data_IF_844245273126
#
_entry.id   IF_844245273126
#
_cell.length_a   1.000
_cell.length_b   1.000
_cell.length_c   1.000
_cell.angle_alpha   90.00
_cell.angle_beta   90.00
_cell.angle_gamma   90.00
#
_symmetry.space_group_name_H-M   'P 1'
#
loop_
_entity.id
_entity.type
_entity.pdbx_description
1 polymer ?
#
# COMPACT_ATOMS: atom_id res chain seq x y z
N UNK A 1 -10.94 10.61 -18.44
CA UNK A 1 -12.10 10.52 -17.63
C UNK A 1 -13.12 10.35 -17.82
N UNK A 2 -14.29 9.44 -17.86
CA UNK A 2 -15.67 9.45 -17.74
C UNK A 2 -16.56 10.65 -17.81
N UNK A 3 -17.63 11.24 -18.65
CA UNK A 3 -18.48 12.12 -18.13
C UNK A 3 -19.21 12.38 -17.40
N UNK A 4 -19.55 11.28 -16.90
CA UNK A 4 -20.07 11.03 -15.44
C UNK A 4 -19.40 11.46 -14.04
N UNK A 5 -17.96 10.91 -14.07
CA UNK A 5 -17.55 10.95 -13.41
C UNK A 5 -16.74 12.46 -12.87
N UNK A 6 -17.15 13.36 -14.21
CA UNK A 6 -16.48 14.54 -14.31
C UNK A 6 -17.71 15.28 -13.44
N UNK A 7 -18.65 14.80 -14.08
CA UNK A 7 -20.34 15.66 -13.66
C UNK A 7 -20.03 15.42 -11.89
N UNK A 8 -19.97 14.73 -11.58
CA UNK A 8 -19.70 14.08 -9.91
C UNK A 8 -19.23 14.64 -9.36
N UNK A 9 -17.88 14.90 -9.91
CA UNK A 9 -16.89 15.78 -9.52
C UNK A 9 -17.11 17.09 -8.91
N UNK A 10 -18.03 17.62 -10.67
CA UNK A 10 -18.12 19.30 -10.21
C UNK A 10 -19.01 19.90 -9.46
N UNK A 11 -19.68 18.61 -9.09
CA UNK A 11 -20.91 18.77 -8.03
C UNK A 11 -20.50 18.92 -6.81
N UNK A 12 -19.55 17.59 -6.37
CA UNK A 12 -18.91 17.10 -5.12
C UNK A 12 -17.98 18.90 -4.84
N UNK A 13 -17.08 19.34 -5.53
CA UNK A 13 -16.66 20.41 -5.67
C UNK A 13 -17.55 21.82 -5.33
N UNK A 14 -18.87 22.03 -5.62
CA UNK A 14 -19.39 22.47 -5.35
C UNK A 14 -20.23 22.88 -3.62
N UNK A 15 -20.16 21.47 -3.20
CA UNK A 15 -20.86 21.61 -2.21
C UNK A 15 -20.16 22.48 -0.58
N UNK A 16 -20.47 22.99 0.01
CA UNK A 16 -20.20 24.13 0.90
C UNK A 16 -19.54 22.97 2.10
N UNK A 17 -18.54 23.89 2.68
CA UNK A 17 -17.33 22.81 3.18
C UNK A 17 -17.19 23.95 4.84
N UNK A 18 -17.86 24.64 5.48
CA UNK A 18 -18.08 25.66 5.86
C UNK A 18 -17.92 25.22 7.54
N UNK A 19 -19.10 24.43 7.55
CA UNK A 19 -19.77 23.49 8.41
C UNK A 19 -18.89 21.99 9.13
N UNK A 20 -18.91 21.77 10.38
CA UNK A 20 -18.64 19.91 10.28
C UNK A 20 -19.72 19.46 9.70
N UNK A 21 -21.05 20.13 10.08
CA UNK A 21 -21.84 18.81 9.12
C UNK A 21 -21.69 19.03 7.49
N UNK A 22 -21.52 20.02 7.05
CA UNK A 22 -21.43 20.04 5.79
C UNK A 22 -20.53 19.45 5.07
N UNK A 23 -19.02 19.34 5.84
CA UNK A 23 -17.82 18.25 5.68
C UNK A 23 -18.44 17.16 5.43
N UNK A 24 -19.08 16.89 6.58
CA UNK A 24 -19.60 15.35 6.36
C UNK A 24 -20.78 14.99 5.36
N UNK A 25 -21.19 16.01 5.00
CA UNK A 25 -22.28 15.71 3.21
C UNK A 25 -21.09 15.24 2.54
N UNK A 26 -20.33 16.27 2.52
CA UNK A 26 -19.45 16.05 1.01
C UNK A 26 -18.08 15.13 1.23
N UNK A 27 -18.32 14.43 2.45
CA UNK A 27 -17.14 13.18 2.35
C UNK A 27 -18.20 11.74 2.27
N UNK A 28 -19.48 12.20 2.84
CA UNK A 28 -20.54 11.02 2.33
C UNK A 28 -21.13 11.02 0.60
N UNK A 29 -21.18 12.53 0.15
CA UNK A 29 -21.35 11.92 -0.96
C UNK A 29 -20.13 11.81 -2.17
N UNK A 30 -18.59 11.74 -1.80
CA UNK A 30 -17.46 11.65 -2.22
C UNK A 30 -17.76 10.12 -2.10
N UNK A 31 -17.75 9.51 -1.00
CA UNK A 31 -17.89 8.35 -0.82
C UNK A 31 -18.92 7.28 -1.49
N UNK A 32 -20.42 7.76 -1.50
CA UNK A 32 -21.39 7.02 -2.01
C UNK A 32 -21.58 7.26 -3.71
N UNK A 33 -21.32 8.54 -4.18
CA UNK A 33 -21.14 8.67 -5.20
C UNK A 33 -19.71 8.86 -6.53
N UNK A 34 -18.89 8.64 -5.96
CA UNK A 34 -17.70 9.09 -6.82
C UNK A 34 -16.60 7.85 -6.30
N UNK A 35 -16.71 7.21 -5.79
CA UNK A 35 -15.84 6.41 -5.28
C UNK A 35 -15.50 4.72 -6.28
N UNK A 36 -17.17 4.39 -6.69
CA UNK A 36 -17.18 3.26 -7.73
C UNK A 36 -16.53 3.93 -8.98
N UNK A 37 -16.98 4.92 -9.25
CA UNK A 37 -16.54 5.63 -10.87
C UNK A 37 -15.03 5.89 -10.76
N UNK A 38 -14.41 6.39 -9.84
CA UNK A 38 -12.82 6.64 -9.52
C UNK A 38 -12.44 5.11 -9.25
N UNK A 39 -12.98 4.12 -8.82
CA UNK A 39 -12.33 2.57 -8.98
C UNK A 39 -12.23 2.31 -9.98
N UNK A 40 -13.51 2.32 -11.08
CA UNK A 40 -13.48 1.71 -12.24
C UNK A 40 -12.39 2.96 -13.44
N UNK A 41 -11.85 3.87 -12.88
CA UNK A 41 -11.49 4.81 -13.32
C UNK A 41 -9.69 4.54 -13.45
N UNK A 42 -9.52 4.12 -12.25
CA UNK A 42 -8.22 3.43 -11.62
C UNK A 42 -7.93 2.16 -12.29
N UNK A 43 -8.79 1.50 -12.27
CA UNK A 43 -8.67 0.10 -12.95
C UNK A 43 -8.20 0.11 -14.10
N UNK A 44 -9.11 1.08 -15.04
CA UNK A 44 -9.10 1.71 -16.27
C UNK A 44 -7.65 2.00 -17.06
N UNK A 45 -7.43 2.99 -16.01
CA UNK A 45 -5.82 3.55 -16.39
C UNK A 45 -4.61 2.61 -16.12
N UNK A 46 -4.82 1.74 -15.26
CA UNK A 46 -3.73 0.75 -14.61
C UNK A 46 -3.74 -0.06 -15.77
N UNK A 47 -4.80 -0.83 -15.98
CA UNK A 47 -4.89 -2.05 -16.70
C UNK A 47 -3.47 -2.26 -17.72
N UNK A 48 -2.87 -3.47 -17.28
CA UNK A 48 -1.70 -3.98 -18.26
C UNK A 48 -0.64 -3.54 -17.08
N UNK A 49 -0.83 -2.79 -16.15
CA UNK A 49 0.18 -2.19 -15.00
C UNK A 49 0.80 -4.09 -14.09
N UNK A 50 -0.34 -4.30 -13.92
CA UNK A 50 -0.54 -5.70 -13.40
C UNK A 50 -0.05 -6.63 -14.01
N UNK A 51 1.16 -7.34 -13.87
CA UNK A 51 1.18 -8.74 -14.55
C UNK A 51 0.85 -10.07 -13.66
N UNK A 52 0.00 -10.62 -14.24
CA UNK A 52 -0.54 -12.31 -13.56
C UNK A 52 -1.47 -11.87 -12.24
N UNK A 53 -1.59 -12.95 -11.91
CA UNK A 53 -2.43 -13.09 -10.21
C UNK A 53 -2.15 -12.79 -9.72
N UNK A 54 -2.07 -11.40 -8.48
CA UNK A 54 -1.87 -11.42 -7.14
C UNK A 54 -2.01 -12.10 -6.15
N UNK A 55 -1.02 -12.98 -5.34
CA UNK A 55 -1.65 -13.95 -4.28
C UNK A 55 -1.48 -12.91 -2.76
N UNK A 56 -0.68 -12.51 -2.57
CA UNK A 56 -0.42 -11.88 -1.30
C UNK A 56 -0.01 -10.30 -1.53
N UNK A 57 -0.78 -9.82 -0.57
CA UNK A 57 -0.94 -7.91 -0.83
C UNK A 57 -0.20 -7.55 0.72
N UNK A 58 0.42 -7.01 1.46
CA UNK A 58 0.38 -6.27 2.49
C UNK A 58 0.17 -4.61 2.45
N UNK A 59 -0.40 -4.32 3.40
CA UNK A 59 -1.04 -3.20 3.45
C UNK A 59 -0.90 -2.24 4.75
N UNK A 60 -0.31 -1.40 5.05
CA UNK A 60 -0.34 0.03 5.87
C UNK A 60 -1.64 0.66 5.83
N UNK A 61 -2.71 0.76 6.61
CA UNK A 61 -3.64 1.16 6.86
C UNK A 61 -3.34 2.42 7.39
N UNK A 62 -4.03 3.78 6.48
CA UNK A 62 -3.88 5.53 7.48
C UNK A 62 -5.22 5.67 7.88
N UNK A 63 -5.72 7.17 7.36
CA UNK A 63 -7.28 7.38 7.72
C UNK A 63 -7.80 7.68 6.28
N UNK A 64 -7.27 7.68 5.15
CA UNK A 64 -7.93 7.36 3.81
C UNK A 64 -8.18 5.65 3.40
N UNK A 65 -9.63 5.82 3.39
CA UNK A 65 -9.85 4.36 2.82
C UNK A 65 -9.56 4.17 1.23
N UNK A 66 -9.60 5.33 0.84
CA UNK A 66 -9.73 5.69 -0.71
C UNK A 66 -8.65 4.72 -1.72
N UNK A 67 -6.87 5.47 -1.10
CA UNK A 67 -6.43 4.06 -2.16
C UNK A 67 -6.29 3.17 -1.59
N UNK A 68 -6.55 2.35 -0.62
CA UNK A 68 -6.94 0.99 0.24
C UNK A 68 -7.88 0.11 -1.02
N UNK A 69 -8.90 1.14 -1.12
CA UNK A 69 -10.00 0.20 -1.83
C UNK A 69 -9.55 0.07 -3.37
N UNK A 70 -8.81 1.23 -3.94
CA UNK A 70 -8.31 1.21 -5.29
C UNK A 70 -6.85 0.39 -5.63
N UNK A 71 -6.45 -0.48 -4.71
CA UNK A 71 -5.40 -1.21 -5.03
C UNK A 71 -6.44 -2.52 -4.60
N UNK A 72 -6.83 -2.72 -3.66
CA UNK A 72 -7.75 -3.82 -3.51
C UNK A 72 -8.14 -4.56 -4.69
N UNK A 73 -9.06 -3.27 -5.24
CA UNK A 73 -9.86 -3.40 -6.64
C UNK A 73 -9.05 -3.57 -7.64
N UNK A 74 -8.07 -2.97 -7.86
CA UNK A 74 -7.09 -3.72 -9.03
C UNK A 74 -6.69 -4.89 -9.30
N UNK A 75 -5.82 -4.91 -7.66
CA UNK A 75 -5.08 -6.58 -7.80
C UNK A 75 -5.55 -7.65 -7.22
N UNK A 76 -6.91 -7.73 -6.75
CA UNK A 76 -7.71 -8.63 -6.24
C UNK A 76 -6.97 -9.93 -5.68
N UNK A 77 -6.21 -9.30 -4.64
CA UNK A 77 -5.59 -10.78 -3.78
C UNK A 77 -6.21 -11.59 -3.32
N UNK A 78 -5.27 -12.57 -3.19
CA UNK A 78 -6.06 -13.76 -2.71
C UNK A 78 -6.07 -14.12 -0.76
N UNK A 79 -4.76 -13.31 -0.37
CA UNK A 79 -5.08 -12.78 0.94
C UNK A 79 -4.30 -11.58 1.20
N UNK A 80 -4.70 -11.06 2.53
CA UNK A 80 -4.68 -9.40 2.67
C UNK A 80 -4.04 -9.37 4.02
N UNK A 81 -2.77 -8.54 4.50
CA UNK A 81 -2.76 -8.63 5.52
C UNK A 81 -2.24 -7.35 5.78
N UNK A 82 -3.09 -6.53 6.83
CA UNK A 82 -3.53 -5.02 7.32
C UNK A 82 -2.88 -4.70 8.54
N UNK A 83 -1.67 -3.94 8.24
CA UNK A 83 -1.31 -2.80 9.09
C UNK A 83 -1.96 -1.70 9.36
N UNK A 84 -2.19 -1.79 10.83
CA UNK A 84 -3.61 -0.75 11.42
C UNK A 84 -3.30 -0.35 12.87
N UNK A 85 -3.75 1.04 13.44
CA UNK A 85 -3.38 1.47 14.41
C UNK A 85 -4.66 1.35 14.86
N UNK A 86 -5.11 1.45 16.39
CA UNK A 86 -6.02 2.25 16.56
C UNK A 86 -6.76 3.51 15.93
N UNK A 87 -6.30 4.04 15.73
CA UNK A 87 -6.82 5.49 15.15
C UNK A 87 -7.42 4.98 13.64
N UNK A 88 -6.52 3.95 12.50
CA UNK A 88 -7.38 3.25 11.75
C UNK A 88 -8.08 2.30 11.46
N UNK A 89 -8.57 1.80 12.86
CA UNK A 89 -9.14 0.74 12.89
C UNK A 89 -10.65 0.70 11.86
N UNK A 90 -11.66 2.18 12.31
CA UNK A 90 -12.40 2.37 11.34
C UNK A 90 -12.23 1.94 10.22
N UNK A 91 -11.33 3.20 9.70
CA UNK A 91 -11.09 2.89 8.56
C UNK A 91 -11.13 1.80 7.46
N UNK A 92 -9.77 0.90 8.39
CA UNK A 92 -10.06 -0.95 8.12
C UNK A 92 -11.79 -1.43 7.78
N UNK A 93 -12.75 -1.16 8.67
CA UNK A 93 -13.78 -1.97 8.95
C UNK A 93 -14.34 -1.17 7.75
N UNK A 94 -14.61 0.09 7.11
CA UNK A 94 -15.06 0.66 6.17
C UNK A 94 -14.74 -0.09 4.75
N UNK A 95 -12.85 -0.32 4.62
CA UNK A 95 -12.23 -1.03 3.27
C UNK A 95 -13.07 -2.85 3.35
N UNK A 96 -13.43 -3.30 4.51
CA UNK A 96 -13.76 -4.40 4.28
C UNK A 96 -14.79 -4.44 3.62
N UNK A 97 -16.27 -3.18 4.41
CA UNK A 97 -17.31 -3.57 4.39
C UNK A 97 -17.57 -2.88 2.64
N UNK A 98 -16.86 -2.47 2.46
CA UNK A 98 -16.34 -1.57 0.97
C UNK A 98 -16.45 -2.57 -0.39
N UNK A 99 -15.27 -3.47 -0.20
CA UNK A 99 -14.76 -4.58 -0.58
C UNK A 99 -15.62 -5.47 -0.71
N UNK A 100 -16.56 -5.72 0.43
CA UNK A 100 -16.63 -7.06 0.44
C UNK A 100 -15.91 -8.40 0.72
N UNK A 101 -15.05 -7.81 1.84
CA UNK A 101 -14.29 -8.87 1.45
C UNK A 101 -14.20 -10.11 2.60
N UNK A 102 -14.04 -11.21 2.19
CA UNK A 102 -14.45 -12.34 3.20
C UNK A 102 -12.88 -12.44 4.11
N UNK A 103 -13.55 -12.56 5.49
CA UNK A 103 -12.80 -12.29 6.97
C UNK A 103 -10.96 -13.60 6.62
N UNK A 104 -12.29 -14.64 5.76
CA UNK A 104 -10.69 -16.04 5.74
C UNK A 104 -9.55 -15.46 4.96
N UNK A 105 -9.98 -14.07 3.86
CA UNK A 105 -8.98 -13.71 3.01
C UNK A 105 -7.97 -12.73 4.08
N UNK A 106 -8.08 -12.15 4.87
CA UNK A 106 -7.83 -11.23 5.61
C UNK A 106 -6.98 -11.52 7.19
N UNK A 107 -5.49 -10.72 7.52
CA UNK A 107 -5.29 -10.62 8.54
C UNK A 107 -4.72 -9.35 9.07
N UNK A 108 -5.64 -8.80 10.14
CA UNK A 108 -5.30 -7.58 10.55
C UNK A 108 -3.90 -7.98 11.82
N UNK A 109 -3.20 -6.60 11.76
CA UNK A 109 -2.15 -6.62 12.68
C UNK A 109 -2.16 -5.22 13.36
N UNK A 110 -2.73 -5.20 14.62
CA UNK A 110 -2.25 -4.00 15.43
C UNK A 110 -0.79 -3.52 15.30
N UNK A 111 -0.36 -2.44 15.32
CA UNK A 111 1.13 -1.82 15.06
C UNK A 111 1.05 -0.79 16.18
N UNK A 112 2.61 -0.80 16.71
CA UNK A 112 2.65 1.05 17.25
C UNK A 112 2.84 2.06 15.54
N UNK A 113 2.40 3.04 15.80
CA UNK A 113 2.37 4.07 14.48
C UNK A 113 3.70 4.66 14.96
N UNK A 114 4.53 4.43 15.93
CA UNK A 114 5.97 5.25 15.93
C UNK A 114 7.37 3.78 16.25
N UNK A 115 7.05 2.75 15.88
CA UNK A 115 7.84 1.75 16.26
C UNK A 115 8.08 1.03 15.12
N UNK A 116 8.80 1.39 14.41
CA UNK A 116 8.95 0.18 12.97
C UNK A 116 9.15 -1.21 12.94
N UNK A 117 9.78 -1.26 14.46
CA UNK A 117 9.96 -2.63 14.72
C UNK A 117 8.82 -3.82 14.69
N UNK A 118 7.92 -3.20 15.31
CA UNK A 118 6.36 -3.86 15.17
C UNK A 118 6.37 -4.30 13.85
N UNK A 119 6.39 -3.62 12.44
CA UNK A 119 5.90 -3.50 11.62
C UNK A 119 7.07 -4.84 10.86
N UNK A 120 7.57 -4.53 11.54
CA UNK A 120 8.91 -5.55 11.11
C UNK A 120 8.96 -7.00 11.25
N UNK A 121 7.90 -7.49 12.34
CA UNK A 121 7.97 -8.40 13.24
C UNK A 121 6.79 -9.02 12.36
N UNK A 122 5.29 -7.80 12.10
CA UNK A 122 4.51 -8.54 11.58
C UNK A 122 4.32 -8.81 10.03
N UNK A 123 5.56 -7.99 9.50
CA UNK A 123 5.08 -8.67 7.94
C UNK A 123 6.53 -9.78 7.58
N UNK A 124 7.55 -9.99 8.97
CA UNK A 124 8.42 -11.43 9.07
C UNK A 124 7.52 -12.16 9.37
N UNK A 125 6.73 -12.24 10.13
CA UNK A 125 5.18 -13.32 10.95
C UNK A 125 4.67 -13.75 9.41
N UNK A 126 4.11 -12.91 8.88
CA UNK A 126 3.34 -12.76 8.10
C UNK A 126 3.84 -13.53 6.85
N UNK A 127 5.09 -13.59 6.40
CA UNK A 127 6.18 -13.87 4.85
C UNK A 127 5.94 -15.58 4.77
N UNK A 128 6.87 -15.36 6.42
CA UNK A 128 6.92 -16.88 7.23
C UNK A 128 5.67 -17.59 7.22
N UNK A 129 4.83 -17.55 7.81
CA UNK A 129 3.35 -17.98 7.74
C UNK A 129 2.72 -18.68 6.30
N UNK A 130 3.49 -17.60 5.01
CA UNK A 130 2.53 -17.83 4.11
C UNK A 130 3.50 -18.75 3.20
N UNK A 131 4.72 -19.04 3.44
CA UNK A 131 5.67 -20.29 3.06
C UNK A 131 6.37 -19.08 2.13
N UNK A 132 6.62 -17.91 2.51
CA UNK A 132 7.95 -17.29 1.52
C UNK A 132 7.61 -17.25 0.61
N UNK A 133 6.74 -17.19 0.25
CA UNK A 133 6.16 -16.74 -1.40
C UNK A 133 7.20 -15.73 -2.09
N UNK A 134 7.32 -16.15 -3.35
CA UNK A 134 8.52 -15.33 -4.13
C UNK A 134 7.67 -14.34 -4.98
N UNK A 135 6.61 -14.22 -4.70
CA UNK A 135 5.86 -12.61 -5.24
C UNK A 135 4.63 -12.07 -4.22
N UNK A 136 5.38 -11.48 -3.89
CA UNK A 136 4.29 -10.54 -2.86
C UNK A 136 4.23 -9.13 -2.62
N UNK A 137 2.89 -8.03 -2.72
CA UNK A 137 3.28 -7.09 -2.83
C UNK A 137 2.81 -6.44 -1.27
N UNK A 138 3.68 -5.16 -1.78
CA UNK A 138 3.72 -4.59 -0.08
C UNK A 138 2.53 -3.05 -0.50
N UNK A 139 2.02 -2.46 -0.25
CA UNK A 139 1.49 -0.76 -0.42
C UNK A 139 1.26 -0.19 0.94
N UNK A 140 2.27 0.83 0.81
CA UNK A 140 2.85 1.93 1.79
C UNK A 140 2.11 3.06 1.29
N UNK A 141 1.00 3.16 0.63
CA UNK A 141 0.13 4.30 0.79
C UNK A 141 -0.41 5.09 1.75
N UNK A 142 -0.75 3.86 2.77
CA UNK A 142 -1.51 4.25 4.11
C UNK A 142 -0.75 4.45 5.14
N UNK A 143 -0.83 4.95 6.33
CA UNK A 143 -0.31 4.89 7.47
C UNK A 143 0.48 6.53 7.98
N UNK A 144 0.94 6.32 9.04
CA UNK A 144 2.22 7.63 9.28
C UNK A 144 3.50 7.37 8.34
N UNK A 145 4.29 8.32 8.29
CA UNK A 145 5.94 7.81 7.86
C UNK A 145 6.32 6.88 8.28
N UNK A 146 6.25 6.95 9.76
CA UNK A 146 7.09 5.75 9.85
C UNK A 146 6.20 4.02 9.95
N UNK A 147 5.31 4.02 9.40
CA UNK A 147 4.87 3.15 8.94
C UNK A 147 5.08 2.28 8.00
N UNK A 148 4.96 3.84 6.86
CA UNK A 148 4.98 3.74 5.16
C UNK A 148 6.67 3.29 5.20
N UNK A 149 7.27 4.01 5.96
CA UNK A 149 9.00 3.85 5.88
C UNK A 149 9.65 2.59 5.87
N UNK A 150 9.08 1.68 6.87
CA UNK A 150 9.39 0.46 7.59
C UNK A 150 8.86 -0.35 6.79
N UNK A 151 7.42 -0.32 6.16
CA UNK A 151 6.99 -1.43 5.21
C UNK A 151 7.66 -1.33 3.80
N UNK A 152 8.24 -0.25 3.25
CA UNK A 152 9.27 0.21 2.05
C UNK A 152 10.51 -0.69 2.48
N UNK A 153 10.90 -0.27 3.91
CA UNK A 153 12.41 -1.06 3.99
C UNK A 153 12.75 -1.96 4.63
N UNK A 154 11.34 -3.09 4.91
CA UNK A 154 10.95 -4.37 5.27
C UNK A 154 11.19 -4.36 3.35
N UNK A 155 10.02 -4.47 2.67
CA UNK A 155 9.87 -4.92 1.42
C UNK A 155 11.42 -5.19 0.20
N UNK A 156 12.44 -4.05 0.89
CA UNK A 156 14.01 -4.53 0.27
C UNK A 156 13.96 -5.48 0.93
N UNK A 157 14.51 -5.81 1.79
CA UNK A 157 15.19 -6.63 2.95
C UNK A 157 14.43 -8.58 1.97
N UNK A 158 12.89 -8.44 2.28
CA UNK A 158 12.47 -9.77 1.53
C UNK A 158 12.21 -9.65 -0.10
N UNK A 159 12.54 -8.68 -0.88
CA UNK A 159 12.81 -9.00 -1.91
C UNK A 159 11.13 -8.60 -2.98
N UNK A 160 10.13 -8.00 -2.36
CA UNK A 160 8.69 -8.00 -3.02
C UNK A 160 8.39 -6.90 -3.67
N UNK A 161 7.68 -6.93 -4.25
CA UNK A 161 6.97 -5.81 -5.17
C UNK A 161 6.33 -4.69 -4.28
N UNK A 162 7.19 -3.25 -4.14
CA UNK A 162 7.08 -2.29 -3.43
C UNK A 162 5.65 -1.78 -4.56
N UNK A 163 5.07 -0.89 -3.76
CA UNK A 163 3.80 -0.30 -4.83
C UNK A 163 3.31 0.89 -3.75
N UNK A 164 2.86 2.44 -4.17
CA UNK A 164 1.98 3.17 -3.56
C UNK A 164 0.91 3.58 -4.74
N UNK A 165 -0.33 4.57 -4.21
CA UNK A 165 -1.17 4.99 -4.78
C UNK A 165 -0.89 6.50 -4.97
N UNK A 166 -0.85 7.14 -6.10
CA UNK A 166 -0.41 8.56 -6.57
C UNK A 166 -1.37 9.17 -6.94
N UNK A 167 -1.44 10.69 -6.56
CA UNK A 167 -2.22 11.36 -8.03
C UNK A 167 -1.70 11.86 -9.14
N UNK A 168 -2.30 11.62 -9.90
CA UNK A 168 -1.12 12.84 -11.35
C UNK A 168 -1.59 14.22 -11.16
N UNK A 169 -2.99 14.35 -10.69
CA UNK A 169 -2.95 15.82 -10.39
C UNK A 169 -3.61 15.95 -8.63
N UNK A 170 -3.63 17.01 -7.66
CA UNK A 170 -3.45 17.00 -5.93
C UNK A 170 -4.64 18.05 -6.10
N UNK A 171 -5.64 17.77 -5.73
CA UNK A 171 -6.25 19.49 -5.48
C UNK A 171 -6.09 19.68 -3.82
N UNK A 172 -5.33 20.63 -3.35
CA UNK A 172 -4.86 21.42 -2.00
C UNK A 172 -5.94 21.86 -1.60
N UNK A 173 -6.66 22.34 -1.90
CA UNK A 173 -8.26 23.20 -1.28
C UNK A 173 -8.82 22.16 -0.72
N UNK A 174 -8.91 20.69 -1.56
CA UNK A 174 -9.86 19.76 -1.09
C UNK A 174 -9.02 18.53 -0.02
N UNK A 175 -7.42 18.52 -0.12
CA UNK A 175 -7.06 18.11 0.66
C UNK A 175 -7.18 16.71 -0.38
N UNK A 176 -7.74 16.43 -1.39
CA UNK A 176 -7.34 15.05 -2.09
C UNK A 176 -6.82 15.07 -3.55
N UNK A 177 -6.75 13.83 -4.29
CA UNK A 177 -6.44 13.92 -5.37
C UNK A 177 -7.74 14.26 -6.02
N UNK A 178 -7.43 14.57 -7.68
CA UNK A 178 -8.59 14.71 -8.19
C UNK A 178 -9.00 14.01 -8.91
N UNK A 179 -10.64 13.33 -9.17
CA UNK A 179 -10.96 12.10 -9.07
C UNK A 179 -10.84 11.61 -10.43
N UNK A 180 -10.11 10.39 -10.54
CA UNK A 180 -9.99 9.42 -11.19
C UNK A 180 -8.24 9.90 -11.93
N UNK A 181 -7.48 10.92 -11.45
CA UNK A 181 -6.15 11.08 -11.29
C UNK A 181 -5.17 10.22 -11.21
N UNK A 182 -5.67 9.12 -10.05
CA UNK A 182 -4.85 7.86 -9.15
C UNK A 182 -4.14 7.28 -9.88
N UNK A 183 -2.79 6.69 -9.72
CA UNK A 183 -2.20 5.80 -10.30
C UNK A 183 -1.75 5.30 -9.36
N UNK A 184 -0.88 3.79 -9.92
CA UNK A 184 -0.23 3.07 -9.09
C UNK A 184 1.20 2.90 -9.94
N UNK A 185 1.67 3.33 -8.84
CA UNK A 185 3.54 3.70 -8.76
C UNK A 185 4.09 2.00 -8.67
N UNK A 186 4.73 1.75 -9.30
CA UNK A 186 6.43 0.66 -8.64
C UNK A 186 7.33 1.45 -8.53
N UNK A 187 7.97 0.85 -7.15
CA UNK A 187 9.05 1.18 -6.59
C UNK A 187 10.05 -0.02 -6.43
N UNK A 188 10.74 0.71 -7.39
CA UNK A 188 12.15 -0.24 -7.61
C UNK A 188 12.97 -0.78 -6.40
N UNK A 189 13.70 -1.92 -6.13
CA UNK A 189 14.20 -2.76 -4.37
C UNK A 189 15.29 -1.84 -4.87
N UNK A 190 16.10 -1.02 -3.85
CA UNK A 190 17.06 -0.49 -3.84
C UNK A 190 18.37 -1.70 -3.63
N UNK A 191 18.17 -2.58 -3.79
CA UNK A 191 19.02 -3.39 -3.79
C UNK A 191 19.21 -3.95 -5.08
N UNK A 192 18.43 -3.91 -5.99
CA UNK A 192 18.91 -3.58 -7.89
C UNK A 192 19.88 -2.69 -7.95
N UNK A 193 19.85 -1.71 -7.10
CA UNK A 193 21.33 -0.36 -7.52
C UNK A 193 22.15 -1.10 -6.34
N UNK A 194 22.01 -1.31 -5.04
CA UNK A 194 23.24 -1.31 -4.39
C UNK A 194 23.75 -2.90 -3.79
N UNK A 195 23.34 -3.64 -4.91
CA UNK A 195 23.28 -5.60 -3.91
C UNK A 195 24.77 -5.95 -4.52
N UNK A 196 25.42 -4.98 -5.38
CA UNK A 196 26.98 -4.97 -5.84
C UNK A 196 27.53 -4.98 -4.35
N UNK A 197 27.05 -3.62 -3.51
CA UNK A 197 27.98 -3.38 -2.16
C UNK A 197 27.69 -4.52 -0.88
N UNK A 198 26.52 -5.53 -1.30
CA UNK A 198 26.31 -6.64 -0.57
C UNK A 198 26.90 -7.62 -0.73
N UNK A 199 27.40 -8.10 -2.09
CA UNK A 199 28.13 -9.11 -2.89
C UNK A 199 29.85 -8.64 -2.07
N UNK A 200 30.30 -7.15 -2.38
CA UNK A 200 31.31 -7.06 -1.86
C UNK A 200 31.82 -6.81 -0.41
N UNK A 201 30.65 -6.66 0.60
CA UNK A 201 30.73 -7.39 2.40
C UNK A 201 31.20 -8.69 1.94
N UNK A 202 30.22 -9.28 1.55
CA UNK A 202 29.92 -10.89 1.60
C UNK A 202 31.54 -11.53 1.27
N UNK A 203 32.45 -11.49 0.08
CA UNK A 203 33.39 -11.48 -0.83
C UNK A 203 34.73 -11.03 0.60
N UNK A 204 34.72 -9.95 0.96
CA UNK A 204 35.19 -9.46 1.97
C UNK A 204 35.25 -9.90 3.40
N UNK A 205 34.09 -10.49 3.50
CA UNK A 205 33.68 -11.31 5.08
C UNK A 205 34.68 -13.05 4.66
N UNK A 206 34.20 -13.65 3.59
CA UNK A 206 34.60 -14.76 2.91
C UNK A 206 35.75 -14.86 2.95
N UNK A 207 36.37 -13.82 2.27
CA UNK A 207 38.04 -13.36 2.33
C UNK A 207 38.55 -13.35 3.92
N UNK A 208 38.14 -12.87 4.74
CA UNK A 208 38.45 -12.35 5.75
C UNK A 208 38.28 -14.34 6.91
N UNK A 209 37.23 -14.46 6.49
CA UNK A 209 37.27 -16.36 7.22
C UNK A 209 37.80 -17.23 6.15
N UNK A 210 38.69 -16.30 5.05
CA UNK A 210 39.05 -17.22 4.31
C UNK A 210 40.40 -18.24 5.05
N UNK A 211 40.30 -19.30 5.48
CA UNK A 211 41.06 -20.59 5.85
C UNK A 211 42.55 -20.44 5.23
N UNK A 212 42.83 -19.30 5.78
CA UNK A 212 44.71 -19.32 5.87
C UNK A 212 44.78 -20.63 6.37
N UNK A 213 43.97 -20.81 7.68
CA UNK A 213 44.66 -21.77 9.16
C UNK A 213 43.83 -23.09 8.05
N UNK A 214 43.61 -23.85 7.05
CA UNK A 214 43.30 -24.75 6.32
C UNK A 214 44.99 -25.09 5.00
N UNK A 215 45.55 -24.09 5.10
CA UNK A 215 47.09 -24.44 4.43
C UNK A 215 48.14 -24.87 5.09
N UNK A 216 47.94 -24.91 6.57
CA UNK A 216 49.10 -25.67 7.20
C UNK A 216 48.80 -26.83 8.07
N UNK A 217 47.77 -27.70 7.52
CA UNK A 217 47.59 -28.92 7.93
C UNK A 217 47.69 -30.34 6.81
#
# INVERSE_FOLDING_TARGET
>A
MNKSLQKKTEEWMKLERKTLEQRKKAEEYYELELMDDITMEYIRNNKGTVTGKVKFLIMSVGTSFEPIVLNISLLQPERILFLYTEKSEPVLDKVVDFCQLRLSRIEKSQVNETDPTDIYREIKRCYLSWGKPEKIYIDFTGGTKAMSTAAAMAGAVVHVQMIYVGPRQYMTDFRKPFPGSERLFYISNPMDIFGDLEVDKAVELFEQYNYAGTRES
#
